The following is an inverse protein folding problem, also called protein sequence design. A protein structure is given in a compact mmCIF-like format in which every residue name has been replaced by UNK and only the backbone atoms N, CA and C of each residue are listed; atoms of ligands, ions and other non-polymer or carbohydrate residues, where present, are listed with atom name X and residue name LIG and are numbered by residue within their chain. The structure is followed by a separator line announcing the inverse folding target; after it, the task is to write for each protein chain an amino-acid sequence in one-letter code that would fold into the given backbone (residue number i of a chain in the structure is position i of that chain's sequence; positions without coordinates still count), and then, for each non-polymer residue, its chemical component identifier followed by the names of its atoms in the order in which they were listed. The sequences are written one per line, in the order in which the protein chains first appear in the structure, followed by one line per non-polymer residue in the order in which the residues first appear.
data_IF_996110773402
#
_entry.id   IF_996110773402
#
_cell.length_a   1.000
_cell.length_b   1.000
_cell.length_c   1.000
_cell.angle_alpha   90.00
_cell.angle_beta   90.00
_cell.angle_gamma   90.00
#
_symmetry.space_group_name_H-M   'P 1'
#
loop_
_entity.id
_entity.type
_entity.pdbx_description
1 polymer ?
#
# COMPACT_ATOMS: atom_id res chain seq x y z
N UNK A 1 -5.45 -21.14 -23.98
CA UNK A 1 -7.15 -21.25 -24.09
C UNK A 1 -7.32 -20.37 -23.70
N UNK A 2 -8.46 -19.48 -24.08
CA UNK A 2 -8.55 -17.76 -22.72
C UNK A 2 -10.26 -18.63 -22.49
N UNK A 3 -10.78 -18.66 -21.74
CA UNK A 3 -11.85 -18.92 -21.26
C UNK A 3 -12.96 -18.21 -21.84
N UNK A 4 -14.20 -18.43 -22.05
CA UNK A 4 -14.86 -17.46 -22.89
C UNK A 4 -15.29 -16.29 -21.86
N UNK A 5 -15.48 -16.59 -20.23
CA UNK A 5 -15.59 -15.92 -19.04
C UNK A 5 -14.30 -15.70 -18.53
N UNK A 6 -14.00 -14.54 -18.30
CA UNK A 6 -12.68 -14.08 -16.77
C UNK A 6 -13.55 -14.37 -15.46
N UNK A 7 -13.09 -14.54 -14.78
CA UNK A 7 -13.67 -14.61 -13.14
C UNK A 7 -13.49 -12.83 -13.15
N UNK A 8 -14.35 -12.55 -12.24
CA UNK A 8 -14.30 -11.48 -11.43
C UNK A 8 -14.30 -11.19 -9.54
N UNK A 9 -13.46 -10.55 -9.03
CA UNK A 9 -13.27 -10.23 -7.55
C UNK A 9 -12.50 -8.97 -7.00
N UNK A 10 -12.94 -9.14 -5.89
CA UNK A 10 -12.32 -7.94 -4.76
C UNK A 10 -11.10 -7.97 -3.79
N UNK A 11 -10.17 -7.78 -4.25
CA UNK A 11 -9.05 -7.86 -2.63
C UNK A 11 -8.63 -6.51 -2.32
N UNK A 12 -8.32 -6.97 -0.96
CA UNK A 12 -7.80 -5.37 -0.22
C UNK A 12 -6.34 -5.57 -0.82
N UNK A 13 -6.09 -3.89 -1.63
CA UNK A 13 -4.99 -3.16 -1.79
C UNK A 13 -4.60 -2.45 -1.03
N UNK A 14 -3.21 -1.81 -1.28
CA UNK A 14 -2.69 -0.62 -0.91
C UNK A 14 -1.75 0.09 -0.98
N UNK A 15 -1.68 1.74 -1.05
CA UNK A 15 -1.00 2.46 -1.81
C UNK A 15 0.30 2.90 -0.84
N UNK A 16 1.32 2.20 -0.45
CA UNK A 16 1.95 2.85 0.51
C UNK A 16 2.61 4.44 0.60
N UNK A 17 2.14 5.05 1.71
CA UNK A 17 2.40 6.39 1.43
C UNK A 17 3.93 6.45 1.40
N UNK A 18 4.72 8.10 1.84
CA UNK A 18 5.95 8.29 1.71
C UNK A 18 6.17 9.26 2.16
N UNK A 19 7.45 9.86 2.87
CA UNK A 19 8.13 11.09 3.29
C UNK A 19 9.25 10.56 2.87
N UNK A 20 9.29 11.32 1.74
CA UNK A 20 10.36 11.68 0.67
C UNK A 20 11.53 12.18 1.51
N UNK A 21 12.94 12.14 1.04
CA UNK A 21 14.18 12.92 1.39
C UNK A 21 14.33 14.37 1.25
N UNK A 22 13.22 15.13 -0.50
CA UNK A 22 13.14 15.76 -0.16
C UNK A 22 12.07 16.88 0.86
N UNK A 23 11.33 15.99 1.26
CA UNK A 23 10.37 16.39 2.47
C UNK A 23 8.51 16.23 1.23
N UNK A 24 8.68 15.79 0.04
CA UNK A 24 7.42 15.65 -0.40
C UNK A 24 6.81 14.37 -0.10
N UNK A 25 5.45 14.59 0.25
CA UNK A 25 4.68 13.72 1.18
C UNK A 25 3.32 12.78 -0.24
N UNK A 26 3.62 11.70 0.16
CA UNK A 26 2.79 10.95 -0.58
C UNK A 26 1.57 9.82 0.43
N UNK A 27 0.13 9.86 -0.20
CA UNK A 27 -0.81 9.68 0.98
C UNK A 27 -0.74 8.35 1.12
N UNK A 28 -0.92 7.86 2.29
CA UNK A 28 -1.45 6.25 2.25
C UNK A 28 -3.05 6.00 1.77
N UNK A 29 -2.97 5.15 0.87
CA UNK A 29 -4.38 4.50 0.11
C UNK A 29 -4.94 3.07 0.78
N UNK A 30 -5.96 2.40 1.34
CA UNK A 30 -6.41 1.04 0.83
C UNK A 30 -7.44 1.08 0.56
N UNK A 31 -7.95 0.21 -0.34
CA UNK A 31 -8.59 0.40 -1.56
C UNK A 31 -9.16 -1.20 -2.04
N UNK A 32 -9.94 -1.52 -2.55
CA UNK A 32 -10.14 -2.71 -3.00
C UNK A 32 -9.64 -2.73 -4.84
N UNK A 33 -8.92 -3.62 -4.81
CA UNK A 33 -8.41 -4.12 -6.22
C UNK A 33 -9.31 -4.93 -7.21
N UNK A 34 -9.20 -4.65 -8.24
CA UNK A 34 -10.25 -5.48 -9.10
C UNK A 34 -9.21 -6.81 -9.50
N UNK A 35 -9.46 -8.01 -8.83
CA UNK A 35 -8.89 -9.64 -9.34
C UNK A 35 -9.91 -9.87 -10.66
N UNK A 36 -9.05 -10.15 -11.59
CA UNK A 36 -9.49 -10.81 -12.96
C UNK A 36 -8.78 -11.97 -13.36
N UNK A 37 -9.31 -13.18 -13.40
CA UNK A 37 -8.79 -14.51 -13.36
C UNK A 37 -7.81 -14.73 -12.01
N UNK A 38 -7.75 -14.55 -11.62
CA UNK A 38 -7.28 -14.51 -9.79
C UNK A 38 -6.25 -14.10 -10.14
N UNK A 39 -6.09 -13.16 -10.53
CA UNK A 39 -4.45 -11.68 -11.03
C UNK A 39 -5.08 -10.58 -10.36
N UNK A 40 -4.55 -9.53 -9.28
CA UNK A 40 -4.84 -8.36 -9.10
C UNK A 40 -4.24 -7.59 -10.64
N UNK A 41 -5.85 -6.60 -11.53
CA UNK A 41 -5.64 -6.27 -12.59
C UNK A 41 -4.47 -4.97 -12.63
N UNK A 42 -4.34 -4.54 -11.39
CA UNK A 42 -3.56 -3.08 -11.09
C UNK A 42 -1.82 -4.21 -11.41
N UNK A 43 -1.59 -5.22 -11.57
CA UNK A 43 -0.44 -6.08 -11.78
C UNK A 43 -0.12 -6.40 -13.21
N UNK A 44 -1.18 -5.90 -13.70
CA UNK A 44 -1.37 -5.50 -15.14
C UNK A 44 -0.95 -4.73 -15.91
N UNK A 45 -1.45 -3.45 -15.03
CA UNK A 45 -0.86 -2.15 -15.81
C UNK A 45 0.53 -1.70 -14.77
N UNK A 46 1.40 -2.05 -15.64
CA UNK A 46 2.98 -1.74 -15.25
C UNK A 46 3.49 -0.11 -15.00
N UNK A 47 4.25 0.35 -13.78
CA UNK A 47 4.32 1.23 -13.02
C UNK A 47 3.25 2.52 -13.16
N UNK A 48 2.04 2.28 -12.65
CA UNK A 48 0.78 3.03 -12.05
C UNK A 48 0.93 3.06 -10.63
N UNK A 49 1.03 4.47 -10.42
CA UNK A 49 0.55 5.12 -9.63
C UNK A 49 -0.57 5.67 -9.50
N UNK A 50 -1.46 4.60 -8.88
CA UNK A 50 -2.96 4.74 -8.96
C UNK A 50 -4.05 4.09 -8.09
N UNK A 51 -5.03 4.18 -7.57
CA UNK A 51 -5.81 3.41 -6.83
C UNK A 51 -7.62 3.09 -7.51
N UNK A 52 -8.20 1.99 -6.83
CA UNK A 52 -9.10 1.64 -7.98
C UNK A 52 -9.94 3.55 -7.01
N UNK A 53 -11.38 3.31 -7.52
CA UNK A 53 -12.34 4.34 -7.27
C UNK A 53 -13.11 3.70 -5.72
N UNK A 54 -12.57 2.25 -5.20
CA UNK A 54 -13.50 1.82 -4.17
C UNK A 54 -11.80 2.14 -3.14
N UNK A 55 -12.10 3.34 -2.79
CA UNK A 55 -11.03 3.58 -1.48
C UNK A 55 -11.91 3.59 -0.08
N UNK A 56 -11.07 3.48 0.62
CA UNK A 56 -11.82 3.40 2.08
C UNK A 56 -12.00 4.51 2.20
N UNK A 57 -10.71 5.34 2.34
CA UNK A 57 -11.11 7.20 2.80
C UNK A 57 -12.00 8.09 2.30
N UNK A 58 -12.56 7.59 1.12
CA UNK A 58 -13.90 8.29 0.88
C UNK A 58 -15.43 8.20 1.47
N UNK A 59 -15.99 9.65 1.22
CA UNK A 59 -17.52 8.75 2.40
C UNK A 59 -18.28 8.00 1.70
N UNK A 60 -19.11 7.69 2.77
CA UNK A 60 -20.19 6.48 2.36
C UNK A 60 -20.73 6.29 1.31
N UNK A 61 -21.54 7.83 1.12
CA UNK A 61 -22.20 8.60 0.30
C UNK A 61 -21.61 8.28 -1.38
N UNK A 62 -19.93 8.50 -1.67
CA UNK A 62 -19.33 8.81 -2.95
C UNK A 62 -19.15 7.54 -2.98
N UNK A 63 -18.58 6.48 -2.29
CA UNK A 63 -18.37 5.00 -2.46
C UNK A 63 -19.38 4.53 -2.90
N UNK A 64 -20.77 4.44 -2.33
CA UNK A 64 -21.91 3.78 -2.88
C UNK A 64 -22.27 4.14 -4.10
N UNK A 65 -21.74 5.75 -4.77
CA UNK A 65 -22.09 6.07 -5.95
C UNK A 65 -21.23 5.36 -7.13
N UNK A 66 -19.84 5.27 -6.84
CA UNK A 66 -19.11 4.24 -7.04
C UNK A 66 -19.23 2.83 -7.46
N UNK A 67 -19.60 2.17 -6.69
CA UNK A 67 -20.10 0.99 -6.88
C UNK A 67 -20.97 0.48 -7.66
N UNK A 68 -22.33 1.65 -7.32
CA UNK A 68 -23.58 1.47 -8.57
C UNK A 68 -23.24 1.93 -9.61
N UNK A 69 -22.40 3.09 -10.33
CA UNK A 69 -21.70 3.01 -11.41
C UNK A 69 -20.89 1.94 -12.29
N UNK A 70 -20.53 0.89 -10.95
CA UNK A 70 -19.88 -0.20 -11.96
C UNK A 70 -20.80 -1.27 -11.86
N UNK A 71 -21.79 -1.25 -11.20
CA UNK A 71 -23.15 -2.05 -11.66
C UNK A 71 -23.94 -1.91 -12.74
N UNK A 72 -23.52 -1.00 -12.90
CA UNK A 72 -24.08 -0.44 -14.38
C UNK A 72 -25.82 0.39 -14.09
N UNK A 73 -25.74 1.05 -12.29
CA UNK A 73 -27.38 1.29 -12.16
C UNK A 73 -26.96 2.50 -12.19
N UNK A 74 -25.77 3.12 -12.43
CA UNK A 74 -25.47 4.64 -12.53
C UNK A 74 -25.29 5.39 -13.77
N UNK A 75 -25.23 6.42 -14.49
CA UNK A 75 -24.42 6.28 -15.62
C UNK A 75 -22.98 6.64 -15.42
N UNK A 76 -22.21 6.11 -16.58
CA UNK A 76 -20.58 6.16 -16.47
C UNK A 76 -20.72 7.28 -16.54
N UNK A 77 -19.18 8.04 -15.95
CA UNK A 77 -18.80 9.44 -15.17
C UNK A 77 -18.30 9.71 -16.17
N UNK A 78 -17.70 9.37 -17.80
CA UNK A 78 -16.94 9.65 -18.55
C UNK A 78 -18.29 9.87 -19.84
N UNK A 79 -17.71 10.36 -20.71
CA UNK A 79 -18.01 10.48 -21.92
C UNK A 79 -18.02 8.82 -22.97
N UNK A 80 -18.65 8.36 -23.59
CA UNK A 80 -18.66 7.40 -24.28
C UNK A 80 -19.08 5.62 -23.16
N UNK A 81 -19.65 6.07 -22.02
CA UNK A 81 -19.77 5.13 -21.30
C UNK A 81 -18.73 4.90 -20.66
N UNK A 82 -17.35 5.29 -20.28
CA UNK A 82 -16.43 4.85 -20.33
C UNK A 82 -16.72 5.11 -18.61
N UNK A 83 -15.99 4.00 -17.74
CA UNK A 83 -15.87 4.24 -16.33
C UNK A 83 -14.39 4.47 -15.33
N UNK A 84 -13.90 5.08 -14.50
CA UNK A 84 -12.56 5.54 -13.80
C UNK A 84 -12.20 3.67 -13.69
N UNK A 85 -11.46 2.95 -13.73
CA UNK A 85 -10.71 1.76 -13.13
C UNK A 85 -9.81 2.06 -12.14
N UNK A 86 -8.81 2.92 -12.04
CA UNK A 86 -7.50 3.46 -11.69
C UNK A 86 -7.79 4.63 -11.94
N UNK A 87 -7.64 5.81 -10.50
CA UNK A 87 -7.69 7.30 -11.29
C UNK A 87 -6.09 7.70 -9.84
N UNK A 88 -5.31 9.17 -9.79
CA UNK A 88 -4.93 9.58 -9.16
C UNK A 88 -4.64 9.15 -7.81
N UNK A 89 -3.82 8.58 -6.89
CA UNK A 89 -4.27 8.62 -5.45
C UNK A 89 -4.52 9.95 -4.91
N UNK A 90 -3.46 11.08 -5.45
CA UNK A 90 -3.86 12.60 -4.68
C UNK A 90 -4.81 13.39 -4.94
N UNK A 91 -5.74 13.24 -5.84
CA UNK A 91 -6.74 13.67 -6.93
C UNK A 91 -7.63 12.88 -7.36
N UNK A 92 -8.99 13.47 -7.51
CA UNK A 92 -10.46 12.50 -7.91
C UNK A 92 -10.00 12.64 -9.71
N UNK A 93 -9.69 14.05 -9.94
CA UNK A 93 -9.60 14.38 -11.18
C UNK A 93 -8.47 13.50 -12.36
N UNK A 94 -9.40 13.44 -13.54
CA UNK A 94 -8.56 12.67 -14.67
C UNK A 94 -7.40 13.29 -15.31
N UNK A 95 -7.19 14.27 -14.72
CA UNK A 95 -6.28 15.90 -15.57
C UNK A 95 -5.34 15.04 -15.02
N UNK A 96 -5.01 14.30 -14.16
CA UNK A 96 -3.62 13.65 -13.48
C UNK A 96 -3.31 12.59 -14.01
N UNK A 97 -4.38 12.07 -14.94
CA UNK A 97 -4.55 10.94 -15.40
C UNK A 97 -4.99 9.59 -14.83
N UNK A 98 -5.98 8.64 -15.50
CA UNK A 98 -6.80 7.88 -15.35
C UNK A 98 -6.80 7.05 -15.99
N UNK A 99 -6.47 5.51 -15.60
CA UNK A 99 -6.95 3.95 -16.28
C UNK A 99 -8.33 4.29 -16.63
N UNK A 100 -9.12 4.04 -17.54
CA UNK A 100 -10.09 3.84 -17.98
C UNK A 100 -10.29 2.94 -18.71
N UNK A 101 -12.00 2.36 -18.65
CA UNK A 101 -12.46 1.24 -19.70
C UNK A 101 -13.79 1.70 -19.96
N UNK A 102 -14.60 1.11 -20.93
CA UNK A 102 -16.20 1.18 -21.06
C UNK A 102 -16.32 -0.41 -20.72
N UNK A 103 -17.35 -0.14 -19.65
CA UNK A 103 -18.04 -1.09 -19.22
C UNK A 103 -19.54 -0.92 -19.47
N UNK A 104 -20.07 -2.24 -19.97
CA UNK A 104 -21.18 -2.74 -20.49
C UNK A 104 -22.02 -3.72 -20.33
N UNK A 105 -23.35 -3.65 -20.46
CA UNK A 105 -24.02 -5.11 -20.17
C UNK A 105 -24.24 -5.50 -21.82
N UNK A 106 -24.17 -7.23 -21.77
CA UNK A 106 -23.99 -7.94 -23.09
C UNK A 106 -25.08 -8.63 -22.15
N UNK A 107 -26.16 -8.83 -22.70
CA UNK A 107 -27.47 -9.77 -22.13
C UNK A 107 -27.43 -9.64 -20.64
N UNK A 108 -27.09 -10.61 -20.08
CA UNK A 108 -27.12 -10.72 -18.78
C UNK A 108 -25.43 -11.28 -17.95
N UNK A 109 -24.79 -10.41 -19.32
CA UNK A 109 -23.27 -10.54 -18.67
C UNK A 109 -22.77 -9.30 -18.52
N UNK A 110 -21.44 -8.74 -18.51
CA UNK A 110 -20.62 -7.52 -18.15
C UNK A 110 -19.39 -7.59 -18.84
N UNK A 111 -19.56 -6.98 -20.25
CA UNK A 111 -17.89 -6.38 -20.43
C UNK A 111 -17.21 -5.30 -20.18
N UNK A 112 -16.27 -5.84 -20.11
CA UNK A 112 -14.55 -4.54 -20.06
C UNK A 112 -14.18 -4.59 -21.17
N UNK A 113 -13.89 -3.64 -21.74
CA UNK A 113 -12.99 -3.59 -23.23
C UNK A 113 -12.64 -2.00 -22.85
N UNK A 114 -11.92 -1.57 -24.12
CA UNK A 114 -10.97 -0.43 -24.83
C UNK A 114 -10.07 0.00 -23.45
N UNK A 115 -9.19 -0.79 -22.73
CA UNK A 115 -8.82 -0.06 -21.70
C UNK A 115 -8.10 0.73 -21.93
N UNK A 116 -7.93 2.19 -21.61
CA UNK A 116 -6.49 3.29 -22.08
C UNK A 116 -6.53 4.17 -20.89
N UNK A 117 -5.10 5.14 -20.79
CA UNK A 117 -4.91 5.61 -19.86
C UNK A 117 -5.37 7.11 -21.09
N UNK A 118 -5.98 7.53 -19.91
CA UNK A 118 -6.69 9.07 -19.88
C UNK A 118 -7.08 9.97 -19.50
N UNK A 119 -6.73 11.22 -20.05
CA UNK A 119 -5.85 12.67 -18.82
C UNK A 119 -6.82 14.36 -19.91
N UNK A 120 -7.70 13.71 -20.66
CA UNK A 120 -8.65 14.82 -20.86
C UNK A 120 -9.85 13.96 -21.53
N UNK A 121 -11.15 14.24 -21.99
CA UNK A 121 -12.47 14.16 -22.25
C UNK A 121 -12.84 12.82 -22.48
N UNK A 122 -11.87 12.90 -24.22
CA UNK A 122 -11.90 11.68 -24.72
C UNK A 122 -10.29 10.61 -24.99
N UNK A 123 -10.83 9.68 -24.54
CA UNK A 123 -9.52 8.21 -24.73
C UNK A 123 -9.17 8.25 -26.43
N UNK A 124 -7.59 8.26 -26.39
CA UNK A 124 -7.46 7.73 -27.68
C UNK A 124 -6.90 6.48 -27.29
N UNK A 125 -7.31 5.44 -27.72
CA UNK A 125 -6.89 3.85 -28.05
C UNK A 125 -6.04 3.16 -28.49
N UNK A 126 -5.30 4.51 -29.63
CA UNK A 126 -4.48 4.01 -30.70
C UNK A 126 -2.97 4.34 -29.63
N UNK A 127 -2.96 5.41 -29.09
CA UNK A 127 -1.82 5.94 -28.38
C UNK A 127 -1.62 5.75 -26.83
N UNK A 128 -2.67 5.56 -26.45
CA UNK A 128 -2.89 5.30 -24.87
C UNK A 128 -3.65 4.12 -24.59
N UNK A 129 -3.97 3.14 -25.58
CA UNK A 129 -4.94 2.06 -25.40
C UNK A 129 -3.88 0.84 -24.47
N UNK A 130 -4.21 -0.15 -23.45
CA UNK A 130 -3.72 -0.49 -23.17
C UNK A 130 -3.39 -2.55 -23.82
N UNK A 131 -2.77 -2.45 -24.63
CA UNK A 131 -3.04 -3.38 -25.95
C UNK A 131 -2.93 -4.67 -25.00
N UNK A 132 -3.78 -5.64 -25.22
CA UNK A 132 -3.43 -7.36 -24.47
C UNK A 132 -4.18 -6.92 -23.15
N UNK A 133 -5.06 -5.75 -22.55
CA UNK A 133 -6.19 -5.94 -21.51
C UNK A 133 -7.04 -5.64 -22.13
N UNK A 134 -8.10 -6.76 -21.26
CA UNK A 134 -9.41 -7.32 -21.86
C UNK A 134 -9.70 -7.55 -23.70
N UNK A 135 -10.74 -7.54 -23.77
CA UNK A 135 -11.52 -7.07 -23.90
C UNK A 135 -12.63 -8.89 -21.96
N UNK A 136 -12.69 -8.31 -20.94
CA UNK A 136 -13.01 -9.38 -20.17
C UNK A 136 -14.15 -9.47 -20.09
N UNK A 137 -14.92 -10.63 -20.58
CA UNK A 137 -16.43 -10.92 -20.00
C UNK A 137 -16.60 -11.37 -18.77
N UNK A 138 -17.26 -11.27 -17.94
CA UNK A 138 -17.70 -11.60 -17.00
C UNK A 138 -19.39 -12.06 -16.72
N UNK A 139 -19.42 -12.98 -16.23
CA UNK A 139 -21.11 -13.36 -15.82
C UNK A 139 -21.58 -12.22 -14.66
N UNK A 140 -22.54 -11.96 -15.07
CA UNK A 140 -23.51 -10.90 -14.79
C UNK A 140 -23.67 -10.97 -13.37
N UNK A 141 -23.83 -12.27 -12.90
CA UNK A 141 -24.49 -13.05 -11.18
C UNK A 141 -23.33 -13.11 -10.40
N UNK A 142 -22.23 -13.45 -11.00
CA UNK A 142 -21.06 -13.45 -9.86
C UNK A 142 -20.22 -12.24 -10.22
N UNK A 143 -20.05 -10.88 -11.14
CA UNK A 143 -20.03 -10.00 -11.01
C UNK A 143 -20.40 -8.74 -10.04
N UNK A 144 -21.90 -8.86 -10.40
CA UNK A 144 -22.95 -8.25 -9.47
C UNK A 144 -22.88 -8.92 -7.63
N UNK A 145 -22.48 -10.14 -7.38
CA UNK A 145 -22.53 -10.51 -6.24
C UNK A 145 -21.62 -10.15 -5.13
N UNK A 146 -20.18 -9.80 -5.94
CA UNK A 146 -18.82 -9.19 -5.55
C UNK A 146 -19.30 -7.67 -5.01
N UNK A 147 -19.84 -6.75 -6.18
CA UNK A 147 -19.87 -5.39 -5.76
C UNK A 147 -20.79 -5.11 -4.79
N UNK A 148 -22.18 -6.02 -4.81
CA UNK A 148 -23.23 -5.61 -3.77
C UNK A 148 -23.01 -6.14 -2.86
N UNK A 149 -21.81 -7.01 -2.29
CA UNK A 149 -21.20 -7.50 -1.14
C UNK A 149 -20.50 -6.23 -0.13
N UNK A 150 -20.15 -5.28 -1.38
CA UNK A 150 -19.54 -3.91 -0.85
C UNK A 150 -20.43 -3.10 0.11
N UNK A 151 -21.54 -3.58 -0.37
CA UNK A 151 -22.61 -2.52 0.25
C UNK A 151 -23.29 -3.04 0.91
N UNK A 152 -23.14 -3.98 1.18
CA UNK A 152 -24.00 -4.74 2.32
C UNK A 152 -22.97 -4.83 3.67
N UNK A 153 -21.36 -5.10 3.56
CA UNK A 153 -20.42 -4.82 4.43
C UNK A 153 -20.47 -3.07 4.84
N UNK A 154 -20.97 -2.59 3.86
CA UNK A 154 -20.76 -0.86 4.72
C UNK A 154 -21.29 -0.51 5.73
N UNK A 155 -22.01 -1.28 6.06
CA UNK A 155 -23.37 -0.96 7.07
C UNK A 155 -22.39 -1.64 8.94
N UNK A 156 -21.43 -3.01 8.89
CA UNK A 156 -20.52 -3.81 9.81
C UNK A 156 -19.07 -3.32 9.56
N UNK A 157 -18.57 -2.86 8.64
CA UNK A 157 -17.34 -2.86 8.52
C UNK A 157 -16.87 -1.82 9.24
N UNK A 158 -15.86 -2.47 10.14
CA UNK A 158 -15.20 -2.00 11.65
C UNK A 158 -14.44 -1.12 10.69
N UNK A 159 -14.10 0.00 11.08
CA UNK A 159 -12.90 0.95 10.36
C UNK A 159 -11.36 0.45 10.24
N UNK A 160 -10.83 0.87 9.26
CA UNK A 160 -9.55 0.08 9.22
C UNK A 160 -8.60 0.75 9.59
N UNK A 161 -8.38 -0.03 10.24
CA UNK A 161 -7.20 -0.10 11.70
C UNK A 161 -6.04 0.45 11.00
N UNK A 162 -6.45 2.03 11.42
CA UNK A 162 -4.93 3.16 10.57
C UNK A 162 -4.43 3.69 11.96
N UNK A 163 -4.53 3.13 12.56
CA UNK A 163 -3.98 3.94 13.81
C UNK A 163 -3.13 2.90 14.51
N UNK A 164 -1.50 4.19 14.31
CA UNK A 164 -0.52 3.72 15.75
C UNK A 164 -0.52 4.10 16.67
N UNK A 165 -0.39 3.10 17.75
CA UNK A 165 -0.13 3.63 19.19
C UNK A 165 1.98 3.43 19.10
N UNK A 166 2.34 5.11 19.65
CA UNK A 166 3.82 5.18 19.69
C UNK A 166 3.59 5.51 21.06
N UNK A 167 4.99 4.43 21.50
CA UNK A 167 5.64 3.80 22.39
C UNK A 167 6.87 4.29 22.55
N UNK A 168 7.40 5.16 23.85
CA UNK A 168 8.60 5.56 24.22
C UNK A 168 9.19 6.58 24.96
N UNK A 169 10.37 6.77 25.45
CA UNK A 169 10.63 8.16 26.25
C UNK A 169 11.28 9.33 25.89
N UNK A 170 11.20 9.32 24.33
CA UNK A 170 11.66 10.44 23.36
C UNK A 170 10.09 11.36 23.01
N UNK A 171 9.66 12.08 23.85
CA UNK A 171 8.20 12.47 23.06
C UNK A 171 8.79 13.23 21.80
N UNK A 172 9.69 14.31 21.62
CA UNK A 172 10.06 15.02 20.49
C UNK A 172 10.05 14.04 19.24
N UNK A 173 10.97 13.04 19.40
CA UNK A 173 10.61 11.89 18.38
C UNK A 173 9.43 11.12 17.99
N UNK A 174 8.94 11.03 18.94
CA UNK A 174 7.38 10.31 18.66
C UNK A 174 6.67 11.67 18.14
N UNK A 175 6.54 12.75 18.74
CA UNK A 175 5.94 13.78 18.02
C UNK A 175 5.84 14.10 16.67
N UNK A 176 7.29 13.99 16.25
CA UNK A 176 7.80 14.02 14.56
C UNK A 176 6.85 13.01 13.67
N UNK A 177 7.11 11.70 14.37
CA UNK A 177 7.09 10.84 13.68
C UNK A 177 5.37 10.82 13.61
N UNK A 178 4.23 10.90 14.66
CA UNK A 178 3.61 11.14 14.37
C UNK A 178 2.34 12.25 13.73
N UNK A 179 3.15 13.20 13.52
CA UNK A 179 3.30 14.13 12.04
C UNK A 179 3.13 13.98 11.02
N UNK A 180 4.61 12.94 10.91
CA UNK A 180 4.92 12.36 9.68
C UNK A 180 3.72 11.50 9.43
N UNK A 181 2.87 10.69 9.89
CA UNK A 181 2.41 9.59 9.69
C UNK A 181 0.89 10.30 9.61
N UNK A 182 0.33 11.24 10.00
CA UNK A 182 -0.99 11.95 9.92
C UNK A 182 -1.00 12.29 8.58
N UNK A 183 0.70 12.77 8.19
CA UNK A 183 0.34 13.72 6.55
C UNK A 183 0.24 12.65 5.70
N UNK A 184 0.65 11.32 5.99
CA UNK A 184 0.04 10.25 5.04
C UNK A 184 -0.83 9.89 5.22
N UNK A 185 -1.84 10.37 6.46
CA UNK A 185 -2.86 9.57 6.36
C UNK A 185 -3.10 8.28 6.94
N UNK A 186 -1.84 8.14 8.18
CA UNK A 186 -1.86 7.01 8.85
C UNK A 186 -2.45 7.60 10.69
N UNK A 187 -3.08 7.62 11.25
CA UNK A 187 -3.60 8.23 12.83
C UNK A 187 -2.79 7.56 13.73
N UNK A 188 -1.81 8.76 14.50
CA UNK A 188 -1.24 7.91 15.73
C UNK A 188 -1.13 8.62 17.08
N UNK A 189 -1.50 7.77 17.45
CA UNK A 189 -1.11 8.54 19.40
C UNK A 189 -0.07 7.84 19.82
N UNK A 190 -0.03 8.74 21.02
CA UNK A 190 1.68 8.55 22.20
C UNK A 190 0.84 8.31 23.22
N UNK A 191 1.86 7.12 23.62
CA UNK A 191 1.67 6.84 25.27
C UNK A 191 2.59 6.40 25.39
N UNK A 192 3.03 6.34 27.38
CA UNK A 192 3.88 6.30 27.16
C UNK A 192 3.77 4.46 28.39
N UNK A 193 2.52 4.21 28.34
CA UNK A 193 1.86 3.17 29.05
C UNK A 193 0.32 2.78 28.61
N UNK A 194 0.34 1.60 27.73
CA UNK A 194 -0.57 1.08 27.65
C UNK A 194 -1.66 -0.07 28.12
N UNK A 195 -0.97 -0.35 29.38
CA UNK A 195 -1.83 -0.73 30.29
C UNK A 195 -3.46 -0.27 31.23
N UNK A 196 -3.27 1.26 30.87
CA UNK A 196 -4.70 1.83 31.13
C UNK A 196 -5.55 2.00 29.93
N UNK A 197 -4.96 1.32 28.60
CA UNK A 197 -6.27 1.82 27.78
C UNK A 197 -7.47 0.73 28.15
N UNK A 198 -8.50 1.11 27.63
CA UNK A 198 -9.33 0.20 27.62
C UNK A 198 -9.08 -1.01 26.50
N UNK A 199 -9.80 -1.89 26.73
CA UNK A 199 -9.99 -3.17 25.47
C UNK A 199 -10.36 -2.61 24.22
N UNK A 200 -11.57 -2.01 24.05
CA UNK A 200 -12.58 -1.37 22.78
C UNK A 200 -11.87 -0.25 22.41
N UNK A 201 -10.55 0.13 22.53
CA UNK A 201 -9.91 1.40 22.23
C UNK A 201 -8.23 0.41 21.57
N UNK A 202 -7.96 -0.28 22.43
CA UNK A 202 -7.09 -1.10 21.72
C UNK A 202 -7.00 -2.29 20.44
N UNK A 203 -8.37 -1.91 20.59
CA UNK A 203 -8.68 -2.81 19.00
C UNK A 203 -8.94 -1.75 18.00
N UNK A 204 -8.69 -0.71 18.09
CA UNK A 204 -8.74 0.37 17.04
C UNK A 204 -7.13 0.28 16.46
N UNK A 205 -6.48 -0.20 17.10
CA UNK A 205 -4.89 0.17 16.67
C UNK A 205 -4.51 -0.80 16.02
N UNK A 206 -4.14 -0.97 14.60
CA UNK A 206 -3.49 -1.54 13.80
C UNK A 206 -1.80 -2.08 13.98
N UNK A 207 -1.32 -1.37 14.10
CA UNK A 207 -0.05 -1.32 15.15
C UNK A 207 0.85 -0.40 16.38
N UNK A 208 1.52 -1.12 16.73
CA UNK A 208 2.53 -0.63 17.69
C UNK A 208 3.99 -0.10 17.46
N UNK A 209 4.70 0.98 17.32
CA UNK A 209 5.89 0.91 17.70
C UNK A 209 6.48 1.61 18.78
N UNK A 210 7.12 0.44 19.10
CA UNK A 210 8.36 0.78 20.19
C UNK A 210 9.32 1.83 19.91
N UNK A 211 9.78 2.74 20.58
CA UNK A 211 11.05 3.54 20.64
C UNK A 211 12.16 2.92 20.81
N UNK A 212 13.10 2.65 19.92
CA UNK A 212 14.50 1.72 20.80
C UNK A 212 14.32 1.72 22.03
N UNK A 213 14.73 2.99 22.79
CA UNK A 213 14.90 2.82 24.66
C UNK A 213 13.88 2.10 25.45
N UNK A 214 12.64 1.79 24.97
CA UNK A 214 12.03 1.10 25.67
C UNK A 214 12.27 -0.62 25.90
N UNK A 215 12.40 -0.78 26.78
CA UNK A 215 12.79 -2.14 27.64
C UNK A 215 11.66 -3.41 27.38
N UNK A 216 12.13 -4.74 27.43
CA UNK A 216 11.68 -6.08 27.05
C UNK A 216 10.26 -6.18 27.63
N UNK A 217 10.78 -5.71 29.00
CA UNK A 217 9.61 -5.90 30.42
C UNK A 217 8.20 -4.80 30.08
N UNK A 218 8.55 -3.60 29.49
CA UNK A 218 7.26 -3.09 28.90
C UNK A 218 6.75 -3.07 27.46
N UNK A 219 7.99 -3.91 26.91
CA UNK A 219 7.37 -4.33 25.40
C UNK A 219 6.34 -5.60 25.29
N UNK A 220 6.49 -6.43 26.92
CA UNK A 220 5.79 -7.67 27.29
C UNK A 220 4.17 -7.25 27.70
N UNK A 221 4.81 -5.92 28.42
CA UNK A 221 3.44 -5.66 29.36
C UNK A 221 2.40 -5.42 28.02
N UNK A 222 2.91 -4.77 27.33
CA UNK A 222 1.97 -3.60 25.92
C UNK A 222 1.66 -4.96 25.28
N UNK A 223 2.40 -6.16 24.67
CA UNK A 223 2.12 -7.35 24.17
C UNK A 223 0.90 -7.91 24.68
N UNK A 224 1.33 -8.01 26.04
CA UNK A 224 0.05 -8.66 26.99
C UNK A 224 -1.17 -7.98 26.93
N UNK A 225 -1.39 -6.80 26.78
CA UNK A 225 -2.45 -5.64 26.93
C UNK A 225 -3.44 -5.88 25.70
N UNK A 226 -2.74 -6.26 24.43
CA UNK A 226 -3.13 -6.42 23.04
C UNK A 226 -3.60 -7.69 23.28
N UNK A 227 -3.11 -8.54 23.48
CA UNK A 227 -3.16 -10.26 23.24
C UNK A 227 -4.65 -10.15 24.44
N UNK A 228 -4.70 -9.38 25.69
CA UNK A 228 -5.96 -9.47 26.53
C UNK A 228 -6.87 -9.39 25.71
N UNK A 229 -6.78 -8.11 24.82
CA UNK A 229 -8.22 -7.52 24.41
C UNK A 229 -8.43 -8.08 23.09
N UNK A 230 -7.79 -9.36 22.49
CA UNK A 230 -8.25 -10.04 21.31
C UNK A 230 -8.28 -9.13 19.83
N UNK A 231 -7.02 -7.80 20.12
CA UNK A 231 -6.57 -7.36 19.27
C UNK A 231 -5.60 -7.83 18.28
N UNK A 232 -5.76 -7.70 17.29
CA UNK A 232 -4.66 -8.16 16.12
C UNK A 232 -3.93 -7.01 15.87
N UNK A 233 -2.60 -7.05 15.83
CA UNK A 233 -1.92 -5.82 16.03
C UNK A 233 -0.58 -6.19 15.34
N UNK A 234 0.14 -5.12 14.31
CA UNK A 234 1.75 -5.84 14.10
C UNK A 234 2.47 -4.77 15.17
N UNK A 235 3.69 -5.47 15.48
CA UNK A 235 4.53 -4.90 16.45
C UNK A 235 5.72 -4.53 15.84
N UNK A 236 6.26 -3.32 15.88
CA UNK A 236 7.39 -2.36 15.33
C UNK A 236 8.13 -2.21 15.78
N UNK A 237 9.88 -2.68 16.40
CA UNK A 237 10.69 -2.64 16.43
C UNK A 237 11.51 -1.10 16.24
N UNK A 238 11.51 -0.15 16.47
CA UNK A 238 11.80 1.04 15.97
C UNK A 238 13.76 1.22 15.62
N UNK A 239 13.93 0.73 14.48
CA UNK A 239 15.09 0.28 14.01
C UNK A 239 16.26 1.64 14.54
N UNK A 240 15.77 2.54 14.40
CA UNK A 240 16.64 3.81 14.56
C UNK A 240 15.44 5.08 14.52
N UNK A 241 16.14 6.23 15.05
CA UNK A 241 15.43 7.22 15.45
C UNK A 241 15.67 8.27 14.30
N UNK A 242 15.07 7.26 12.81
CA UNK A 242 15.19 8.29 11.25
C UNK A 242 13.89 8.28 11.14
N UNK A 243 12.58 9.40 11.19
CA UNK A 243 11.79 9.37 10.96
C UNK A 243 11.14 9.12 9.66
N UNK A 244 11.58 8.55 8.53
CA UNK A 244 11.65 8.07 7.29
C UNK A 244 11.81 6.86 7.22
N UNK A 245 12.44 6.21 7.41
CA UNK A 245 12.67 4.90 8.26
C UNK A 245 11.65 4.34 8.92
N UNK A 246 11.12 4.66 10.50
CA UNK A 246 10.16 4.78 11.04
C UNK A 246 8.83 4.59 10.24
N UNK A 247 7.98 5.38 9.39
CA UNK A 247 7.16 5.41 8.82
C UNK A 247 7.14 4.51 7.71
N UNK A 248 8.61 4.04 7.15
CA UNK A 248 8.55 2.52 6.30
C UNK A 248 8.45 1.38 6.91
N UNK A 249 8.99 1.80 8.22
CA UNK A 249 8.73 0.36 8.85
C UNK A 249 7.13 -0.06 9.46
N UNK A 250 6.45 1.19 9.74
CA UNK A 250 5.16 1.04 10.67
C UNK A 250 4.32 1.12 8.82
N UNK A 251 4.07 1.23 7.71
CA UNK A 251 3.31 0.81 6.83
C UNK A 251 4.34 0.03 6.05
N UNK A 252 5.21 -1.12 6.17
CA UNK A 252 5.33 -2.53 6.06
C UNK A 252 4.79 -3.54 7.03
N UNK A 253 4.78 -2.85 7.90
CA UNK A 253 3.56 -3.88 9.44
C UNK A 253 2.09 -3.59 9.55
N UNK A 254 1.74 -2.39 9.08
CA UNK A 254 0.27 -2.32 8.29
C UNK A 254 -0.11 -2.98 7.22
N UNK A 255 0.39 -3.59 6.58
CA UNK A 255 0.72 -3.88 5.01
C UNK A 255 -0.14 -5.68 5.38
N UNK A 256 -1.32 -5.44 5.56
CA UNK A 256 -2.12 -6.95 5.63
C UNK A 256 -2.09 -7.98 4.63
N UNK A 257 -1.57 -7.26 3.50
CA UNK A 257 -2.00 -7.33 2.18
C UNK A 257 -1.58 -9.42 2.39
N UNK A 258 -1.87 -9.95 1.60
CA UNK A 258 -1.40 -11.70 1.26
C UNK A 258 -0.36 -11.39 0.27
N UNK A 259 0.69 -12.39 0.92
CA UNK A 259 2.27 -12.40 0.03
C UNK A 259 1.80 -12.31 -1.61
N UNK A 260 0.52 -13.58 -1.74
CA UNK A 260 0.77 -13.79 -3.06
C UNK A 260 0.21 -12.44 -3.83
N UNK A 261 -0.21 -11.38 -3.36
CA UNK A 261 -1.02 -10.33 -3.63
C UNK A 261 -0.12 -8.57 -3.76
N UNK A 262 1.07 -9.32 -3.40
CA UNK A 262 2.15 -7.71 -3.27
C UNK A 262 2.96 -8.42 -4.73
N UNK A 263 3.42 -6.77 -4.65
CA UNK A 263 4.25 -7.18 -6.15
C UNK A 263 5.24 -6.81 -5.47
N UNK A 264 5.96 -6.71 -4.11
CA UNK A 264 7.27 -6.89 -3.75
C UNK A 264 7.58 -7.34 -2.33
N UNK A 265 8.18 -8.84 -3.02
CA UNK A 265 7.94 -9.70 -1.32
C UNK A 265 8.55 -9.98 -1.13
N UNK A 266 10.10 -9.88 -1.15
CA UNK A 266 11.55 -9.85 -0.24
C UNK A 266 12.04 -8.78 -0.72
N UNK A 267 12.71 -8.86 0.73
CA UNK A 267 14.05 -7.97 1.03
C UNK A 267 14.74 -8.43 1.75
N UNK A 268 16.13 -8.48 1.65
CA UNK A 268 17.07 -8.71 2.62
C UNK A 268 18.49 -8.25 1.97
N UNK A 269 19.54 -7.91 2.50
CA UNK A 269 20.56 -7.65 2.91
C UNK A 269 21.83 -8.95 3.30
N UNK A 270 22.50 -9.08 2.46
CA UNK A 270 23.82 -10.11 2.33
C UNK A 270 25.02 -9.49 1.72
N UNK A 271 26.07 -10.03 1.74
CA UNK A 271 27.11 -10.31 1.50
C UNK A 271 27.35 -8.80 0.62
N UNK A 272 26.86 -7.27 1.26
CA UNK A 272 27.01 -6.17 0.46
C UNK A 272 26.19 -5.96 -0.80
N UNK A 273 25.32 -6.99 -1.11
CA UNK A 273 23.87 -6.68 -1.96
C UNK A 273 22.98 -6.96 -1.59
N UNK A 274 21.85 -6.29 -2.00
CA UNK A 274 20.73 -6.56 -1.55
C UNK A 274 19.92 -7.43 -2.33
N UNK A 275 19.12 -8.33 -2.05
CA UNK A 275 17.86 -9.58 -2.66
C UNK A 275 16.84 -8.89 -2.54
N UNK A 276 15.96 -8.34 -3.90
CA UNK A 276 14.94 -7.77 -3.97
C UNK A 276 14.49 -9.05 -4.72
N UNK A 277 12.82 -9.63 -4.14
CA UNK A 277 12.33 -10.58 -5.24
C UNK A 277 10.67 -10.06 -5.55
N UNK A 278 9.99 -9.88 -6.60
CA UNK A 278 9.24 -8.99 -7.47
C UNK A 278 8.46 -10.48 -7.94
N UNK A 279 7.25 -10.04 -7.67
CA UNK A 279 6.15 -11.25 -8.56
C UNK A 279 5.58 -10.61 -9.52
N UNK A 280 5.63 -9.14 -9.74
CA UNK A 280 5.22 -9.16 -11.05
C UNK A 280 6.03 -7.50 -11.71
N UNK A 281 5.83 -7.27 -13.20
CA UNK A 281 6.46 -6.34 -13.19
C UNK A 281 6.81 -4.69 -12.63
N UNK A 282 7.30 -4.08 -11.98
CA UNK A 282 7.33 -3.03 -11.14
C UNK A 282 8.60 -1.92 -10.79
N UNK A 283 8.21 -1.14 -10.69
CA UNK A 283 9.43 0.15 -10.36
C UNK A 283 9.69 -0.33 -9.13
N UNK A 284 11.27 -0.30 -8.45
CA UNK A 284 11.49 -0.53 -7.32
C UNK A 284 12.89 0.66 -7.32
N UNK A 285 12.57 1.07 -5.99
CA UNK A 285 13.52 2.37 -5.42
C UNK A 285 13.86 1.55 -4.22
N UNK A 286 15.14 1.86 -4.29
CA UNK A 286 16.18 1.49 -2.64
C UNK A 286 16.59 2.53 -2.54
N UNK A 287 16.24 2.62 -1.16
CA UNK A 287 16.91 4.35 -0.32
C UNK A 287 17.67 3.60 0.92
N UNK A 288 19.16 3.73 1.10
CA UNK A 288 19.58 3.75 1.98
C UNK A 288 19.93 4.70 3.10
N UNK A 289 19.43 4.26 4.34
CA UNK A 289 19.86 4.97 5.79
C UNK A 289 20.97 4.66 6.71
N UNK A 290 21.40 5.60 6.76
CA UNK A 290 22.90 5.13 7.93
C UNK A 290 22.95 6.16 8.78
N UNK A 291 23.32 5.70 10.28
CA UNK A 291 23.34 6.61 11.00
C UNK A 291 25.01 6.38 11.42
N UNK A 292 25.59 7.79 11.68
CA UNK A 292 27.33 7.87 11.62
C UNK A 292 27.59 7.58 13.56
N UNK A 293 28.48 7.74 13.75
CA UNK A 293 28.98 7.69 15.45
C UNK A 293 28.65 8.82 16.32
N UNK A 294 27.92 9.72 15.66
CA UNK A 294 27.53 10.83 16.46
C UNK A 294 26.03 10.75 15.94
N UNK A 295 25.16 10.30 15.51
CA UNK A 295 23.42 9.74 14.85
C UNK A 295 22.77 10.83 14.50
N UNK A 296 24.15 11.62 13.76
CA UNK A 296 23.80 12.15 12.09
C UNK A 296 23.38 10.81 11.21
N UNK A 297 21.92 11.01 10.50
CA UNK A 297 21.59 10.35 10.05
C UNK A 297 22.13 10.97 8.07
N UNK A 298 22.25 9.76 7.58
CA UNK A 298 23.20 10.44 5.47
C UNK A 298 21.60 9.52 5.40
N UNK A 299 21.16 9.63 3.99
CA UNK A 299 20.11 8.89 3.12
C UNK A 299 20.96 8.93 2.24
N UNK A 300 20.92 7.62 1.25
CA UNK A 300 21.39 7.55 -0.39
C UNK A 300 20.31 7.17 -1.03
N UNK A 301 20.16 7.22 -1.89
CA UNK A 301 19.17 6.34 -2.95
C UNK A 301 20.25 5.49 -3.65
N UNK A 302 19.85 4.28 -4.13
CA UNK A 302 20.99 3.01 -4.18
C UNK A 302 20.42 2.14 -5.30
N UNK A 303 19.57 2.16 -6.00
CA UNK A 303 19.08 2.12 -6.83
C UNK A 303 17.39 2.25 -7.49
N UNK A 304 16.82 2.72 -8.57
CA UNK A 304 15.71 3.34 -9.08
C UNK A 304 15.81 2.41 -10.57
N UNK A 305 15.09 1.57 -10.98
CA UNK A 305 15.01 1.08 -11.91
C UNK A 305 13.03 0.21 -12.07
N UNK A 306 13.15 0.04 -13.32
CA UNK A 306 12.36 -1.30 -13.58
C UNK A 306 12.62 -2.55 -13.61
N UNK A 307 12.17 -3.65 -12.51
CA UNK A 307 12.50 -4.52 -12.20
C UNK A 307 11.46 -5.78 -12.96
N UNK A 308 11.56 -6.80 -13.73
CA UNK A 308 10.86 -8.18 -14.39
C UNK A 308 10.49 -8.99 -12.73
N UNK A 309 9.43 -9.86 -12.93
CA UNK A 309 9.39 -10.71 -11.74
C UNK A 309 10.37 -11.30 -11.63
N UNK A 310 11.02 -11.79 -10.73
CA UNK A 310 12.12 -12.45 -10.46
C UNK A 310 12.75 -11.96 -9.04
N UNK A 311 14.02 -12.99 -8.95
CA UNK A 311 14.73 -12.45 -7.85
C UNK A 311 15.85 -11.65 -8.40
N UNK A 312 16.51 -10.10 -8.17
CA UNK A 312 17.41 -9.22 -8.28
C UNK A 312 18.37 -9.19 -7.48
N UNK A 313 19.72 -9.45 -7.72
CA UNK A 313 20.60 -8.98 -6.64
C UNK A 313 21.03 -7.59 -7.28
N UNK A 314 21.41 -6.26 -6.38
CA UNK A 314 21.67 -5.34 -6.45
C UNK A 314 23.04 -4.73 -5.97
N UNK A 315 23.73 -4.43 -6.02
CA UNK A 315 25.35 -4.71 -5.42
C UNK A 315 24.88 -3.34 -5.08
N UNK A 316 25.67 -3.12 -3.56
CA UNK A 316 25.49 -1.77 -2.41
C UNK A 316 26.86 -1.40 -2.29
N UNK A 317 27.26 0.05 -2.22
CA UNK A 317 28.34 0.80 -2.22
C UNK A 317 28.92 0.48 -0.92
N UNK A 318 29.66 -0.07 -0.20
CA UNK A 318 30.50 -0.06 0.77
C UNK A 318 30.09 1.34 1.10
N UNK A 319 29.94 2.67 1.31
CA UNK A 319 30.35 3.71 1.63
C UNK A 319 28.72 3.64 2.15
N UNK A 320 27.54 3.53 1.42
CA UNK A 320 26.52 3.78 1.58
C UNK A 320 25.62 2.63 2.69
N UNK A 321 26.26 1.92 2.69
CA UNK A 321 25.95 0.51 3.60
C UNK A 321 26.70 0.48 4.79
N UNK A 322 27.72 1.32 5.57
CA UNK A 322 28.65 1.11 6.35
C UNK A 322 28.00 1.40 8.02
N UNK A 323 28.25 0.28 8.65
CA UNK A 323 27.63 0.77 10.30
C UNK A 323 26.39 0.76 10.74
N UNK A 324 25.92 0.89 11.77
CA UNK A 324 24.53 0.61 11.70
C UNK A 324 23.58 1.39 10.05
N UNK A 325 22.76 0.76 9.34
CA UNK A 325 22.21 0.78 8.01
C UNK A 325 21.15 0.48 8.00
N UNK A 326 20.26 0.72 7.30
CA UNK A 326 19.08 -0.11 7.01
C UNK A 326 18.40 0.50 5.58
N UNK A 327 17.84 -0.29 5.12
CA UNK A 327 17.51 -0.33 3.65
C UNK A 327 16.06 -0.22 3.24
N UNK A 328 15.36 0.42 2.62
CA UNK A 328 14.15 0.61 2.72
C UNK A 328 13.45 0.18 0.77
N UNK A 329 12.97 -0.42 0.34
CA UNK A 329 12.59 -1.02 -0.75
C UNK A 329 11.18 -0.40 -1.22
N UNK A 330 10.45 0.77 -1.84
CA UNK A 330 9.42 1.23 -2.42
C UNK A 330 9.51 0.81 -4.04
N UNK A 331 8.15 0.08 -4.19
CA UNK A 331 6.91 0.04 -5.44
C UNK A 331 5.63 0.67 -5.39
N UNK A 332 5.12 0.94 -6.28
CA UNK A 332 3.88 1.01 -5.90
C UNK A 332 2.89 -0.17 -5.11
N UNK A 333 2.27 0.39 -4.30
CA UNK A 333 1.73 -0.27 -3.21
C UNK A 333 2.09 -1.14 -2.33
N UNK A 334 3.41 -0.85 -2.02
CA UNK A 334 4.39 -1.92 -1.14
C UNK A 334 5.58 -1.01 -0.79
N UNK A 335 5.74 -1.41 0.74
CA UNK A 335 7.38 -1.20 1.11
C UNK A 335 7.83 -2.30 1.83
N UNK A 336 9.26 -2.22 2.34
CA UNK A 336 9.69 -3.56 2.94
C UNK A 336 11.44 -2.78 3.05
N UNK A 337 11.58 -2.83 4.78
CA UNK A 337 12.38 -2.46 5.45
C UNK A 337 13.47 -3.67 5.80
N UNK A 338 14.97 -3.52 5.83
CA UNK A 338 15.77 -4.72 5.59
C UNK A 338 16.89 -4.09 6.95
N UNK A 339 17.17 -4.56 8.01
CA UNK A 339 18.46 -3.75 8.67
C UNK A 339 19.64 -4.45 7.57
N UNK A 340 21.05 -3.76 7.92
CA UNK A 340 22.18 -4.40 7.45
C UNK A 340 22.40 -5.02 7.97
N UNK A 341 22.66 -6.31 8.19
CA UNK A 341 23.46 -7.57 8.74
C UNK A 341 24.81 -7.03 8.15
N UNK A 342 25.83 -6.60 9.27
CA UNK A 342 27.65 -6.95 9.26
C UNK A 342 27.99 -8.28 9.49
N UNK A 343 28.29 -9.12 8.73
CA UNK A 343 29.23 -9.83 9.51
C UNK A 343 30.31 -9.47 10.62
N UNK A 344 29.96 -10.01 12.12
CA UNK A 344 30.63 -9.85 13.08
C UNK A 344 31.93 -10.14 12.35
N UNK A 345 33.11 -9.32 12.71
CA UNK A 345 34.52 -9.77 12.73
C UNK A 345 35.04 -11.22 13.33
N UNK A 346 34.80 -11.73 13.18
CA UNK A 346 35.63 -13.00 14.17
C UNK A 346 37.21 -12.91 14.77
#
# INVERSE_FOLDING_TARGET
MSALYATFGLAPAMRAGAVLADGVHQVHRDFMDFVVDGRPLLFQLCDLDAVSPLASDIPPAIFTAQVRTLLLDAPAPLADGRCVIYGCPECEGIECGAVTAVIERDGEDVVWRDFAWQTSETADLELNGYQGIGPFRFRGDAYRAELEGLLADGEDAAPVRRRVLLIGARVAVLAKLAAALRMIGIGADITHDASQVPADELRMYGAVAFGHAVGEAERAAVRGAFEAAGAKVAYVEGLAPIIPLLVAQIEHALDWTPLELRRLTRLTVSDGAAYVEVASSCRVELVAYRLDRLSRTHTREVFDAMLEPGEHLIPLDRRAVKGTSFLVARTTGSVRVAPVVHPQRA
#
